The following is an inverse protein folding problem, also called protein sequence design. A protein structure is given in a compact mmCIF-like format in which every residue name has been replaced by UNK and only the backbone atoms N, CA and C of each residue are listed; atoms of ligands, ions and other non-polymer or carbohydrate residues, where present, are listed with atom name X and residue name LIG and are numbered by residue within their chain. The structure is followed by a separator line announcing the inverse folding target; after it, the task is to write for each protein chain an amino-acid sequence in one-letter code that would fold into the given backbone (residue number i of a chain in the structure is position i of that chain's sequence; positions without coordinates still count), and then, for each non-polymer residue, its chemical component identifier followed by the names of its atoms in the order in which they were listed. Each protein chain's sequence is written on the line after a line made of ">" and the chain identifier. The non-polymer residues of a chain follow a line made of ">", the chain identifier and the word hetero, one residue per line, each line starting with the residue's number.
data_IF_815183913311
#
_entry.id   IF_815183913311
#
_cell.length_a   1.000
_cell.length_b   1.000
_cell.length_c   1.000
_cell.angle_alpha   90.00
_cell.angle_beta   90.00
_cell.angle_gamma   90.00
#
_symmetry.space_group_name_H-M   'P 1'
#
loop_
_entity.id
_entity.type
_entity.pdbx_description
1 polymer ?
#
# COMPACT_ATOMS: atom_id res chain seq x y z
N UNK A 1 9.69 24.61 5.81
CA UNK A 1 10.42 24.41 7.15
C UNK A 1 11.36 22.85 6.95
N UNK A 2 10.97 22.25 6.31
CA UNK A 2 12.09 21.14 6.75
C UNK A 2 13.52 21.62 6.43
N UNK A 3 13.66 22.67 5.39
CA UNK A 3 14.81 23.48 5.30
C UNK A 3 15.71 23.77 6.59
N UNK A 4 15.24 23.92 7.63
CA UNK A 4 15.74 24.53 9.16
C UNK A 4 16.15 23.00 10.29
N UNK A 5 15.91 21.71 9.30
CA UNK A 5 16.18 20.57 9.99
C UNK A 5 16.83 19.51 9.11
N UNK A 6 17.79 20.46 8.21
CA UNK A 6 18.78 19.43 7.61
C UNK A 6 19.71 18.60 8.40
N UNK A 7 20.02 19.05 8.86
CA UNK A 7 20.77 18.02 10.49
C UNK A 7 20.50 16.74 10.33
N UNK A 8 19.03 16.94 10.96
CA UNK A 8 18.29 16.16 11.61
C UNK A 8 17.68 15.13 10.05
N UNK A 9 17.41 15.39 9.57
CA UNK A 9 17.40 14.87 7.75
C UNK A 9 18.38 13.83 7.48
N UNK A 10 19.65 14.49 7.53
CA UNK A 10 20.78 13.53 6.75
C UNK A 10 20.95 12.51 8.18
N UNK A 11 20.92 13.18 9.20
CA UNK A 11 21.12 11.55 10.63
C UNK A 11 20.59 10.83 10.54
N UNK A 12 19.08 11.11 9.76
CA UNK A 12 17.41 10.04 9.71
C UNK A 12 17.87 9.36 8.68
N UNK A 13 18.39 9.83 7.55
CA UNK A 13 19.15 9.12 6.24
C UNK A 13 20.11 8.13 6.95
N UNK A 14 21.49 8.39 7.21
CA UNK A 14 22.51 7.82 7.78
C UNK A 14 21.93 6.21 8.39
N UNK A 15 21.30 7.04 9.52
CA UNK A 15 20.26 5.80 10.55
C UNK A 15 19.54 4.52 9.45
N UNK A 16 18.95 5.39 8.69
CA UNK A 16 18.10 4.21 7.48
C UNK A 16 18.83 3.27 6.97
N UNK A 17 20.40 4.02 6.42
CA UNK A 17 21.05 2.92 5.85
C UNK A 17 21.94 2.00 6.50
N UNK A 18 22.31 2.29 7.47
CA UNK A 18 22.84 1.56 8.66
C UNK A 18 21.75 0.18 8.63
N UNK A 19 20.58 0.93 9.25
CA UNK A 19 19.43 -0.32 9.13
C UNK A 19 19.26 -1.24 7.32
N UNK A 20 19.44 -0.71 6.67
CA UNK A 20 19.64 -1.27 5.34
C UNK A 20 20.38 -2.12 5.20
N UNK A 21 21.91 -1.71 5.66
CA UNK A 21 23.22 -2.77 5.72
C UNK A 21 23.06 -3.60 6.43
N UNK A 22 22.25 -3.64 7.50
CA UNK A 22 22.70 -4.75 8.81
C UNK A 22 21.06 -4.02 9.61
N UNK A 23 20.08 -5.39 9.39
CA UNK A 23 19.13 -5.39 10.34
C UNK A 23 18.58 -5.73 11.14
N UNK A 24 20.12 -6.36 11.91
CA UNK A 24 20.30 -6.21 13.06
C UNK A 24 20.83 -5.37 14.40
N UNK A 25 21.24 -4.07 13.93
CA UNK A 25 21.29 -2.70 14.13
C UNK A 25 19.92 -2.06 14.80
N UNK A 26 19.37 -2.71 16.16
CA UNK A 26 18.79 -2.35 16.64
C UNK A 26 18.69 -1.00 17.50
N UNK A 27 20.19 -0.59 17.40
CA UNK A 27 20.24 0.83 18.05
C UNK A 27 20.18 1.46 17.25
N UNK A 28 21.11 1.74 15.60
CA UNK A 28 20.32 2.65 14.48
C UNK A 28 18.96 2.69 14.93
N UNK A 29 17.88 1.47 15.09
CA UNK A 29 16.54 1.15 14.44
C UNK A 29 15.93 2.51 15.75
N UNK A 30 16.63 2.22 17.33
CA UNK A 30 16.37 3.03 19.03
C UNK A 30 16.58 4.48 17.90
N UNK A 31 17.61 4.79 17.62
CA UNK A 31 18.08 6.03 17.50
C UNK A 31 17.17 6.66 16.62
N UNK A 32 16.80 6.13 15.30
CA UNK A 32 16.09 6.31 14.39
C UNK A 32 14.05 7.00 14.72
N UNK A 33 13.89 6.06 15.99
CA UNK A 33 12.48 6.00 16.10
C UNK A 33 12.20 7.06 17.14
N UNK A 34 13.48 7.68 17.62
CA UNK A 34 13.70 8.54 19.22
C UNK A 34 13.67 9.94 18.46
N UNK A 35 14.17 10.28 17.11
CA UNK A 35 14.44 11.07 15.88
C UNK A 35 13.56 11.71 15.56
N UNK A 36 12.56 10.70 15.04
CA UNK A 36 11.34 10.40 14.00
C UNK A 36 10.46 11.58 15.21
N UNK A 37 9.98 10.64 16.54
CA UNK A 37 9.22 10.85 17.14
C UNK A 37 9.26 12.26 17.84
N UNK A 38 10.56 12.86 17.81
CA UNK A 38 11.08 13.84 17.98
C UNK A 38 10.53 15.36 17.30
N UNK A 39 10.94 14.87 15.68
CA UNK A 39 10.97 15.85 15.07
C UNK A 39 9.29 15.84 14.58
N UNK A 40 8.39 14.80 14.40
CA UNK A 40 6.98 14.82 14.33
C UNK A 40 6.43 15.52 15.55
N UNK A 41 6.71 15.25 16.94
CA UNK A 41 6.07 15.82 17.98
C UNK A 41 5.73 17.11 18.04
N UNK A 42 7.33 17.95 17.16
CA UNK A 42 7.89 19.39 17.11
C UNK A 42 7.10 20.14 16.43
N UNK A 43 6.83 19.27 14.93
CA UNK A 43 6.03 19.85 13.58
C UNK A 43 4.89 19.71 14.40
N UNK A 44 3.86 18.72 14.75
CA UNK A 44 2.40 18.68 15.77
C UNK A 44 2.60 20.43 16.34
N UNK A 45 3.21 20.57 17.18
CA UNK A 45 3.20 21.51 18.18
C UNK A 45 3.02 22.96 17.56
N UNK A 46 3.66 22.76 16.20
CA UNK A 46 3.92 24.14 15.37
C UNK A 46 2.33 23.93 14.78
N UNK A 47 2.12 23.14 14.12
CA UNK A 47 0.50 22.86 13.55
C UNK A 47 -0.36 22.98 14.77
N UNK A 48 -0.46 23.34 15.54
CA UNK A 48 -1.15 23.33 17.58
C UNK A 48 -1.61 25.17 17.47
N UNK A 49 -0.41 25.37 17.76
CA UNK A 49 -0.15 27.11 17.71
C UNK A 49 -0.75 27.53 16.20
N UNK A 50 -0.42 27.21 15.71
CA UNK A 50 -0.63 28.23 14.29
C UNK A 50 -2.58 28.07 14.05
N UNK A 51 -3.23 26.59 14.08
CA UNK A 51 -4.72 26.08 14.20
C UNK A 51 -4.99 27.05 15.80
N UNK A 52 -4.68 27.04 16.89
CA UNK A 52 -5.31 28.02 17.19
C UNK A 52 -5.39 29.61 17.46
N UNK A 53 -4.01 30.06 16.65
CA UNK A 53 -4.03 31.46 16.14
C UNK A 53 -5.44 31.87 15.31
N UNK A 54 -5.26 30.96 14.16
CA UNK A 54 -6.22 30.50 13.19
C UNK A 54 -7.99 30.87 13.75
N UNK A 55 -8.80 30.13 14.48
CA UNK A 55 -9.39 30.14 15.11
C UNK A 55 -9.41 31.56 16.09
N UNK A 56 -8.27 32.38 16.67
CA UNK A 56 -8.87 33.64 17.02
C UNK A 56 -9.44 34.29 16.48
N UNK A 57 -10.61 35.39 17.07
CA UNK A 57 -11.23 36.06 16.96
C UNK A 57 -11.09 37.57 15.67
N UNK A 58 -9.94 37.74 15.78
CA UNK A 58 -9.36 39.35 15.14
C UNK A 58 -7.97 38.88 13.74
N UNK A 59 -8.43 37.55 12.97
CA UNK A 59 -7.16 37.51 11.67
C UNK A 59 -8.02 37.64 10.60
N UNK A 60 -7.42 38.50 10.24
CA UNK A 60 -7.77 39.47 8.96
C UNK A 60 -7.82 37.81 7.51
N UNK A 61 -8.41 37.94 6.36
CA UNK A 61 -7.90 37.04 5.60
C UNK A 61 -6.34 37.02 4.71
N UNK A 62 -6.40 37.93 4.77
CA UNK A 62 -4.50 37.95 4.48
C UNK A 62 -3.70 36.59 5.60
N UNK A 63 -3.59 37.04 7.02
CA UNK A 63 -3.40 36.32 7.78
C UNK A 63 -3.59 34.86 8.15
N UNK A 64 -4.88 34.94 7.59
CA UNK A 64 -5.71 33.37 7.62
C UNK A 64 -5.01 32.46 6.16
N UNK A 65 -4.93 32.89 5.12
CA UNK A 65 -4.48 32.51 4.25
C UNK A 65 -2.77 31.85 4.38
N UNK A 66 -1.93 33.33 5.06
CA UNK A 66 -1.05 32.41 5.42
C UNK A 66 -0.54 31.37 6.47
N UNK A 67 -1.95 31.50 7.66
CA UNK A 67 -1.67 30.47 8.41
C UNK A 67 -2.00 29.29 7.82
N UNK A 68 -2.91 29.01 7.16
CA UNK A 68 -3.30 27.76 6.25
C UNK A 68 -1.80 27.10 5.43
N UNK A 69 -1.48 28.32 4.99
CA UNK A 69 -0.04 27.71 4.20
C UNK A 69 0.83 26.93 4.75
N UNK A 70 0.78 28.04 6.06
CA UNK A 70 1.98 27.43 7.03
C UNK A 70 1.72 26.11 7.65
N UNK A 71 0.31 25.57 8.00
CA UNK A 71 -0.39 24.38 8.35
C UNK A 71 0.03 23.58 7.77
N UNK A 72 0.35 23.53 6.45
CA UNK A 72 0.08 22.58 4.95
C UNK A 72 1.53 21.98 5.11
N UNK A 73 2.49 22.98 4.83
CA UNK A 73 3.91 23.24 5.41
C UNK A 73 4.35 22.13 6.31
N UNK A 74 4.01 22.36 7.19
CA UNK A 74 4.31 21.84 8.93
C UNK A 74 3.70 20.40 8.90
N UNK A 75 2.45 19.90 8.09
CA UNK A 75 1.91 18.57 7.55
C UNK A 75 3.02 18.21 6.93
N UNK A 76 3.15 18.81 5.49
CA UNK A 76 3.64 18.22 5.10
C UNK A 76 4.92 17.64 5.35
N UNK A 77 5.96 18.69 6.24
CA UNK A 77 7.38 18.26 6.73
C UNK A 77 6.65 16.80 8.14
N UNK A 78 5.62 16.68 8.60
CA UNK A 78 5.55 15.40 9.44
C UNK A 78 5.37 14.13 9.04
N UNK A 79 4.83 14.50 7.61
CA UNK A 79 4.64 13.80 5.97
C UNK A 79 5.68 12.68 6.16
N UNK A 80 7.02 13.92 5.46
CA UNK A 80 8.07 13.49 5.42
C UNK A 80 8.79 12.69 6.48
N UNK A 81 8.56 13.10 7.65
CA UNK A 81 9.29 12.36 8.88
C UNK A 81 8.53 10.79 9.14
N UNK A 82 7.61 10.82 8.92
CA UNK A 82 6.49 8.98 8.88
C UNK A 82 6.92 9.01 7.76
N UNK A 83 7.30 9.29 6.46
CA UNK A 83 7.91 8.34 5.10
C UNK A 83 9.03 7.73 5.35
N UNK A 84 10.30 8.09 6.58
CA UNK A 84 11.27 7.39 7.35
C UNK A 84 11.04 6.22 8.07
N UNK A 85 9.78 6.06 8.83
CA UNK A 85 9.04 5.47 9.47
C UNK A 85 8.75 4.32 8.57
N UNK A 86 7.76 5.12 7.77
CA UNK A 86 7.54 3.84 6.69
C UNK A 86 8.71 3.27 5.94
N UNK A 87 9.75 3.72 5.73
CA UNK A 87 11.17 3.15 5.15
C UNK A 87 11.47 1.92 6.12
N UNK A 88 11.59 2.13 7.52
CA UNK A 88 11.80 1.24 8.76
C UNK A 88 10.88 0.40 8.44
N UNK A 89 9.91 0.65 8.15
CA UNK A 89 8.20 -0.91 7.56
C UNK A 89 8.82 -1.87 6.52
N UNK A 90 9.12 -0.73 5.82
CA UNK A 90 9.47 -1.71 4.69
C UNK A 90 10.87 -2.22 4.25
N UNK A 91 11.83 -1.57 5.19
CA UNK A 91 13.08 -2.55 5.27
C UNK A 91 12.98 -3.85 6.25
N UNK A 92 11.94 -4.24 6.90
CA UNK A 92 11.52 -5.52 7.75
C UNK A 92 10.83 -6.08 7.60
N UNK A 93 9.84 -5.35 6.41
CA UNK A 93 8.26 -6.14 6.46
C UNK A 93 8.22 -6.88 5.00
N UNK A 94 7.31 -7.53 4.42
CA UNK A 94 6.75 -7.71 3.39
C UNK A 94 5.77 -6.73 2.77
N UNK A 95 6.72 -5.86 1.46
CA UNK A 95 5.50 -4.91 0.65
C UNK A 95 4.32 -5.22 0.75
N UNK A 96 3.66 -6.22 0.06
CA UNK A 96 2.56 -6.90 -0.13
C UNK A 96 1.58 -7.16 1.06
N UNK A 97 2.42 -7.54 2.34
CA UNK A 97 1.87 -8.15 3.41
C UNK A 97 1.67 -6.00 4.31
N UNK A 98 2.46 -4.92 4.39
CA UNK A 98 2.02 -3.71 3.98
C UNK A 98 1.06 -2.84 3.76
N UNK A 99 0.63 -3.48 3.02
CA UNK A 99 -0.59 -2.95 1.79
C UNK A 99 -1.83 -3.05 3.13
N UNK A 100 -1.97 -4.36 3.27
CA UNK A 100 -3.36 -4.53 4.19
C UNK A 100 -3.33 -3.56 5.25
N UNK A 101 -2.19 -3.39 6.13
CA UNK A 101 -2.14 -2.38 6.82
C UNK A 101 -2.40 -1.04 7.04
N UNK A 102 -2.56 -0.48 5.53
CA UNK A 102 -2.85 0.52 5.25
C UNK A 102 -4.60 1.21 4.87
N UNK A 103 -5.14 0.08 4.45
CA UNK A 103 -6.80 0.12 4.24
C UNK A 103 -7.62 0.03 5.57
N UNK A 104 -8.55 0.22 5.20
CA UNK A 104 -9.56 -0.33 6.34
C UNK A 104 -9.93 -1.91 6.31
N UNK A 105 -10.33 -2.81 7.11
CA UNK A 105 -10.69 -4.34 6.96
C UNK A 105 -11.89 -4.02 6.24
N UNK A 106 -12.97 -3.58 6.54
CA UNK A 106 -13.95 -3.98 6.00
C UNK A 106 -14.38 -3.67 4.20
N UNK A 107 -13.57 -2.21 3.91
CA UNK A 107 -13.41 -1.78 2.65
C UNK A 107 -12.12 -1.39 2.36
N UNK A 108 -11.81 -1.46 0.65
CA UNK A 108 -10.54 -0.79 0.27
C UNK A 108 -10.85 0.73 0.20
N UNK A 109 -10.69 1.33 1.46
CA UNK A 109 -10.51 2.80 1.65
C UNK A 109 -9.36 2.99 2.87
N UNK A 110 -8.25 3.94 2.41
CA UNK A 110 -7.56 4.47 3.40
C UNK A 110 -8.08 4.25 4.50
N UNK A 111 -7.33 4.08 5.89
CA UNK A 111 -7.82 3.78 7.29
C UNK A 111 -7.58 5.50 7.43
N UNK A 112 -8.30 6.10 8.72
CA UNK A 112 -7.92 7.50 8.74
C UNK A 112 -6.34 7.49 9.48
N UNK A 113 -6.10 8.58 9.14
CA UNK A 113 -4.55 8.78 9.91
C UNK A 113 -4.37 8.78 10.93
N UNK A 114 -3.28 8.52 11.31
CA UNK A 114 -3.12 8.82 12.82
C UNK A 114 -3.25 9.95 13.74
N UNK A 115 -3.56 10.01 15.12
CA UNK A 115 -3.75 11.40 15.66
C UNK A 115 -2.49 12.13 16.08
N UNK A 116 -2.63 12.90 16.67
CA UNK A 116 -1.48 14.00 17.09
C UNK A 116 -0.58 12.86 17.97
N UNK A 117 0.48 12.66 18.17
CA UNK A 117 1.67 11.59 18.71
C UNK A 117 1.62 12.78 19.80
N UNK A 118 1.77 14.02 20.02
CA UNK A 118 2.06 14.86 21.20
C UNK A 118 0.70 15.08 21.91
N UNK A 119 -0.22 14.31 21.46
CA UNK A 119 -2.12 14.26 22.36
C UNK A 119 -2.04 13.28 23.21
N UNK A 120 -1.12 12.31 23.84
CA UNK A 120 -1.34 10.95 24.13
C UNK A 120 -0.67 10.79 25.41
N UNK A 121 -1.67 10.77 26.12
CA UNK A 121 -0.92 10.13 27.83
C UNK A 121 -0.61 8.28 27.78
N UNK A 122 -0.94 7.74 27.24
CA UNK A 122 -0.74 6.53 26.49
C UNK A 122 0.51 6.38 25.85
N UNK A 123 1.45 7.39 25.47
CA UNK A 123 2.64 7.18 24.42
C UNK A 123 3.53 6.47 25.27
N UNK A 124 3.71 6.92 26.69
CA UNK A 124 4.70 6.38 27.58
C UNK A 124 4.73 4.44 27.64
N UNK A 125 3.29 4.02 27.61
CA UNK A 125 3.13 2.62 27.91
C UNK A 125 3.88 1.89 26.61
N UNK A 126 2.88 2.54 25.26
CA UNK A 126 3.70 2.52 23.84
C UNK A 126 5.24 2.30 23.47
N UNK A 127 5.53 3.35 23.83
CA UNK A 127 7.27 3.50 23.85
C UNK A 127 7.93 2.58 24.92
N UNK A 128 7.25 2.32 25.80
CA UNK A 128 7.66 1.37 27.26
C UNK A 128 7.89 -0.29 26.34
N UNK A 129 6.75 -0.46 25.48
CA UNK A 129 6.67 -2.06 24.79
C UNK A 129 7.56 -1.84 24.02
N UNK A 130 7.62 -0.73 22.90
CA UNK A 130 8.52 -0.54 21.28
C UNK A 130 10.12 -1.35 22.82
N UNK A 131 10.50 -0.02 23.34
CA UNK A 131 11.91 -0.58 24.09
C UNK A 131 12.11 -1.95 24.52
N UNK A 132 11.15 -2.59 24.96
CA UNK A 132 11.02 -3.52 25.32
C UNK A 132 11.64 -4.88 25.14
N UNK A 133 10.53 -4.83 23.32
CA UNK A 133 10.75 -5.38 21.81
C UNK A 133 11.96 -5.83 21.86
N UNK A 134 12.62 -4.10 21.34
CA UNK A 134 13.95 -3.75 20.71
C UNK A 134 15.07 -4.65 21.92
N UNK A 135 15.03 -4.34 23.40
CA UNK A 135 16.06 -5.20 24.51
C UNK A 135 15.91 -6.86 24.42
N UNK A 136 14.77 -7.15 23.89
CA UNK A 136 14.33 -8.73 23.83
C UNK A 136 15.10 -9.05 22.18
N UNK A 137 15.74 -8.32 21.57
CA UNK A 137 16.34 -8.32 20.38
C UNK A 137 15.01 -8.80 19.35
N UNK A 138 14.05 -7.98 19.05
CA UNK A 138 12.62 -8.13 18.78
C UNK A 138 12.90 -6.64 17.93
N UNK A 139 12.93 -6.43 16.53
CA UNK A 139 12.90 -5.59 15.71
C UNK A 139 11.35 -4.75 16.02
N UNK A 140 10.77 -3.70 15.71
CA UNK A 140 9.17 -3.06 16.32
C UNK A 140 9.41 -1.51 16.06
N UNK A 141 8.22 -0.94 15.99
CA UNK A 141 8.02 0.18 15.02
C UNK A 141 6.41 0.39 16.09
N UNK A 142 6.77 1.75 16.42
CA UNK A 142 5.30 3.02 16.30
C UNK A 142 4.95 2.88 15.57
N UNK A 143 3.42 2.80 15.41
CA UNK A 143 2.76 2.99 14.18
C UNK A 143 2.15 4.35 13.73
N UNK A 144 2.24 5.26 14.73
CA UNK A 144 2.33 6.54 14.66
C UNK A 144 3.17 7.27 14.25
N UNK A 145 4.73 6.93 13.60
CA UNK A 145 5.63 6.96 13.04
C UNK A 145 5.86 6.91 11.65
N UNK A 146 4.62 5.99 11.02
CA UNK A 146 4.62 5.77 9.81
C UNK A 146 3.17 6.39 9.19
N UNK A 147 3.19 6.26 7.36
CA UNK A 147 1.61 6.86 7.30
C UNK A 147 1.23 5.73 6.32
N UNK A 148 2.13 4.47 6.22
CA UNK A 148 1.18 2.92 5.90
C UNK A 148 0.88 2.17 6.93
N UNK A 149 1.45 1.81 7.96
CA UNK A 149 1.11 1.25 9.11
C UNK A 149 -0.19 2.14 9.86
N UNK A 150 -1.34 1.29 9.79
CA UNK A 150 -2.81 2.63 10.17
C UNK A 150 -3.83 1.57 10.82
N UNK A 151 -2.94 0.76 12.10
CA UNK A 151 -3.62 -0.13 12.93
C UNK A 151 -2.75 -1.14 13.92
N UNK A 152 -3.12 -1.06 15.36
CA UNK A 152 -2.18 -1.10 16.31
C UNK A 152 -1.63 0.58 16.42
N UNK A 153 -0.98 0.31 18.07
CA UNK A 153 0.27 1.17 18.32
C UNK A 153 1.76 0.73 18.37
N UNK A 154 1.84 -0.33 18.48
CA UNK A 154 3.47 -1.43 17.81
C UNK A 154 3.40 -2.02 16.96
N UNK A 155 3.45 -1.96 16.23
CA UNK A 155 3.77 -3.11 15.25
C UNK A 155 5.53 -4.11 15.45
N UNK A 156 5.38 -5.31 15.77
CA UNK A 156 6.37 -5.47 15.63
C UNK A 156 6.80 -6.48 14.13
N UNK A 157 8.39 -6.62 14.09
CA UNK A 157 8.61 -7.07 12.88
C UNK A 157 9.70 -8.03 12.43
N UNK A 158 9.84 -9.13 13.52
CA UNK A 158 10.74 -10.15 13.85
C UNK A 158 10.34 -11.36 12.83
N UNK A 159 9.63 -11.09 11.54
CA UNK A 159 9.20 -12.16 10.59
C UNK A 159 8.46 -11.16 9.50
N UNK A 160 8.33 -11.73 8.37
CA UNK A 160 8.20 -10.07 7.25
C UNK A 160 6.86 -10.08 7.23
N UNK A 161 5.60 -10.69 7.70
CA UNK A 161 4.39 -10.28 8.30
C UNK A 161 4.72 -9.22 9.02
N UNK A 162 3.85 -8.43 9.59
CA UNK A 162 3.55 -7.45 10.94
C UNK A 162 2.62 -7.73 11.58
N UNK A 163 2.87 -8.11 12.98
CA UNK A 163 2.50 -8.55 13.95
C UNK A 163 2.09 -7.23 14.93
N UNK A 164 0.78 -7.01 14.76
CA UNK A 164 0.01 -5.45 15.24
C UNK A 164 -0.40 -5.85 16.36
N UNK A 165 -0.10 -4.91 17.29
CA UNK A 165 -0.52 -4.43 19.16
C UNK A 165 -1.35 -3.12 19.11
N UNK A 166 -2.07 -3.76 19.39
CA UNK A 166 -2.80 -2.44 20.36
C UNK A 166 -2.76 -2.74 22.20
N UNK A 167 -2.31 -1.15 22.40
CA UNK A 167 -2.07 -0.71 23.82
C UNK A 167 -2.45 -0.16 24.77
N UNK A 168 -3.18 -0.59 25.69
CA UNK A 168 -4.15 -0.10 26.58
C UNK A 168 -3.51 -0.24 28.33
N UNK A 169 -3.56 0.93 28.61
CA UNK A 169 -3.33 1.21 30.24
C UNK A 169 -4.13 0.13 31.39
N UNK A 170 -5.61 0.20 30.69
CA UNK A 170 -6.89 -0.38 31.38
C UNK A 170 -7.45 -1.38 30.05
N UNK A 171 -8.11 -1.80 30.63
CA UNK A 171 -9.26 -2.82 30.02
C UNK A 171 -10.21 -2.15 29.66
N UNK A 172 -10.56 -1.37 28.32
CA UNK A 172 -11.88 -0.92 27.73
C UNK A 172 -12.69 -1.67 26.68
N UNK A 173 -13.93 -1.62 27.31
CA UNK A 173 -15.19 -2.45 26.44
C UNK A 173 -15.83 -1.61 25.71
N UNK A 174 -15.30 -0.29 25.32
CA UNK A 174 -16.50 0.90 24.65
C UNK A 174 -16.28 0.03 23.33
N UNK A 175 -17.13 0.65 22.52
CA UNK A 175 -17.26 0.19 21.11
C UNK A 175 -15.97 0.65 20.28
N UNK A 176 -15.43 1.08 20.44
CA UNK A 176 -14.28 1.96 19.40
C UNK A 176 -13.03 0.81 20.03
N UNK A 177 -12.94 0.59 21.26
CA UNK A 177 -11.80 -0.78 21.46
C UNK A 177 -12.17 -1.91 20.86
N UNK A 178 -13.45 -2.45 20.90
CA UNK A 178 -14.02 -3.34 20.07
C UNK A 178 -13.82 -3.79 18.82
N UNK A 179 -14.28 -2.15 17.80
CA UNK A 179 -13.86 -2.34 16.65
C UNK A 179 -12.41 -2.31 16.19
N UNK A 180 -11.57 -1.85 16.97
CA UNK A 180 -9.65 -1.85 17.08
C UNK A 180 -9.45 -3.32 17.58
N UNK A 181 -9.86 -3.99 18.07
CA UNK A 181 -9.10 -5.54 18.22
C UNK A 181 -9.77 -6.21 16.86
N UNK A 182 -11.38 -6.14 17.00
CA UNK A 182 -11.82 -7.02 15.28
C UNK A 182 -11.03 -6.91 14.27
N UNK A 183 -10.88 -5.43 14.19
CA UNK A 183 -9.80 -4.79 13.25
C UNK A 183 -8.70 -5.76 12.93
N UNK A 184 -7.72 -6.30 14.09
CA UNK A 184 -6.66 -6.60 14.33
C UNK A 184 -6.69 -8.12 14.34
N UNK A 185 -8.05 -8.34 14.75
CA UNK A 185 -7.88 -9.93 14.39
C UNK A 185 -8.53 -10.52 13.13
N UNK A 186 -8.76 -9.63 12.07
CA UNK A 186 -9.09 -9.85 10.68
C UNK A 186 -7.35 -10.06 10.03
N UNK A 187 -6.59 -9.14 10.10
CA UNK A 187 -5.60 -8.73 10.12
C UNK A 187 -4.88 -10.13 10.27
N UNK A 188 -4.53 -10.48 12.05
CA UNK A 188 -3.85 -11.54 11.92
C UNK A 188 -4.31 -12.96 11.92
N UNK A 189 -5.17 -13.20 11.39
CA UNK A 189 -6.02 -14.21 10.56
C UNK A 189 -5.76 -14.33 9.07
N UNK A 190 -5.68 -12.95 8.73
CA UNK A 190 -5.31 -13.27 7.24
C UNK A 190 -3.42 -13.28 7.31
N UNK A 191 -2.64 -12.91 7.60
CA UNK A 191 -1.31 -13.16 7.77
C UNK A 191 -1.24 -14.44 7.77
N UNK A 192 -1.63 -15.13 9.15
CA UNK A 192 -2.18 -16.38 9.51
C UNK A 192 -2.20 -17.77 8.29
N UNK A 193 -3.62 -17.24 7.64
CA UNK A 193 -4.17 -18.03 7.15
C UNK A 193 -4.13 -17.84 5.49
N UNK A 194 -3.27 -16.97 5.05
CA UNK A 194 -3.58 -16.15 3.48
C UNK A 194 -5.11 -16.19 2.90
N UNK A 195 -5.59 -16.18 3.36
CA UNK A 195 -7.47 -15.91 3.42
C UNK A 195 -7.97 -14.90 4.07
N UNK A 196 -8.79 -14.87 3.54
CA UNK A 196 -9.94 -13.53 4.01
C UNK A 196 -11.45 -13.53 3.42
N UNK A 197 -12.46 -13.59 4.10
CA UNK A 197 -13.97 -13.27 3.46
C UNK A 197 -13.82 -11.33 3.91
N UNK A 198 -13.50 -11.22 4.68
CA UNK A 198 -13.57 -9.91 5.65
C UNK A 198 -12.69 -8.31 5.10
N UNK A 199 -11.51 -9.03 4.60
CA UNK A 199 -10.66 -8.17 3.98
C UNK A 199 -10.90 -7.13 2.79
N UNK A 200 -11.27 -5.96 2.56
CA UNK A 200 -11.39 -4.87 1.39
C UNK A 200 -13.27 -5.14 0.76
N UNK A 201 -14.15 -5.65 1.43
CA UNK A 201 -15.43 -5.81 0.89
C UNK A 201 -14.99 -7.07 0.29
N UNK A 202 -14.23 -7.91 -0.14
CA UNK A 202 -13.83 -9.27 -1.09
C UNK A 202 -14.62 -9.94 -0.08
N UNK A 203 -15.85 -10.97 -0.56
CA UNK A 203 -16.05 -12.18 -0.71
C UNK A 203 -14.34 -13.24 -0.36
N UNK A 204 -13.73 -13.08 -1.42
CA UNK A 204 -12.69 -14.30 -1.55
C UNK A 204 -11.27 -13.23 -1.43
N UNK A 205 -10.63 -13.18 -0.74
CA UNK A 205 -9.79 -12.52 -0.61
C UNK A 205 -8.19 -13.77 -0.51
N UNK A 206 -7.39 -14.19 -0.87
CA UNK A 206 -5.67 -14.99 -0.69
C UNK A 206 -4.83 -14.06 -1.46
N UNK A 207 -4.06 -14.20 -0.65
CA UNK A 207 -2.62 -14.26 -1.00
C UNK A 207 -1.70 -15.22 -2.11
N UNK A 208 -0.87 -15.14 -2.22
CA UNK A 208 -0.39 -16.11 -3.36
C UNK A 208 1.25 -15.62 -3.02
N UNK A 209 2.12 -16.91 -3.12
CA UNK A 209 3.65 -16.29 -3.62
C UNK A 209 3.84 -15.98 -4.76
N UNK A 210 4.57 -14.71 -5.25
CA UNK A 210 5.03 -14.14 -6.40
C UNK A 210 5.85 -15.22 -7.05
N UNK A 211 5.89 -16.14 -8.29
CA UNK A 211 6.64 -17.49 -8.98
C UNK A 211 7.99 -16.59 -8.87
N UNK A 212 8.49 -15.29 -9.05
CA UNK A 212 10.26 -14.92 -9.22
C UNK A 212 10.28 -13.80 -8.66
N UNK A 213 11.69 -13.65 -8.38
CA UNK A 213 12.32 -12.07 -7.67
C UNK A 213 11.82 -11.19 -8.20
N UNK A 214 11.51 -10.16 -7.41
CA UNK A 214 11.20 -8.78 -7.99
C UNK A 214 12.40 -8.01 -9.04
N UNK A 215 11.94 -7.62 -10.04
CA UNK A 215 13.03 -6.53 -11.06
C UNK A 215 12.55 -5.35 -10.90
N UNK A 216 13.34 -4.50 -10.52
CA UNK A 216 13.08 -2.69 -10.11
C UNK A 216 14.04 -2.11 -10.42
N UNK A 217 14.18 -1.32 -11.29
CA UNK A 217 15.38 -0.19 -11.69
C UNK A 217 15.62 0.95 -10.95
N UNK A 218 15.32 0.93 -9.83
CA UNK A 218 15.73 1.80 -8.54
C UNK A 218 17.47 2.48 -8.46
N UNK A 219 18.31 1.49 -9.52
CA UNK A 219 19.31 2.33 -10.02
C UNK A 219 19.51 3.46 -10.53
N UNK A 220 19.00 3.07 -12.05
CA UNK A 220 18.61 3.69 -12.76
C UNK A 220 17.41 5.05 -13.01
N UNK A 221 17.00 5.38 -11.80
CA UNK A 221 16.61 5.98 -11.34
C UNK A 221 17.16 7.00 -10.32
N UNK A 222 18.09 6.77 -9.72
CA UNK A 222 19.04 7.04 -8.77
C UNK A 222 20.26 7.66 -10.00
N UNK A 223 20.80 7.21 -10.65
CA UNK A 223 21.29 7.55 -12.38
C UNK A 223 21.09 8.90 -12.97
N UNK A 224 19.46 8.76 -13.17
CA UNK A 224 18.74 10.07 -13.61
C UNK A 224 18.99 11.42 -13.04
N UNK A 225 18.33 10.89 -11.67
CA UNK A 225 18.35 12.05 -10.34
C UNK A 225 20.07 12.63 -10.45
N UNK A 226 21.12 11.96 -10.09
CA UNK A 226 22.25 12.57 -10.57
C UNK A 226 22.49 13.00 -11.58
N UNK A 227 22.25 12.97 -12.96
CA UNK A 227 22.32 13.59 -14.07
C UNK A 227 21.76 14.93 -14.01
N UNK A 228 20.20 14.65 -13.64
CA UNK A 228 19.45 16.17 -13.26
C UNK A 228 20.36 16.95 -12.62
N UNK A 229 21.14 16.73 -11.29
CA UNK A 229 21.72 17.82 -10.77
C UNK A 229 23.04 18.24 -11.31
N UNK A 230 23.51 17.72 -12.22
CA UNK A 230 24.72 17.70 -13.14
C UNK A 230 24.42 18.95 -13.63
N UNK A 231 23.65 18.26 -14.95
CA UNK A 231 23.57 18.79 -16.17
C UNK A 231 21.95 19.59 -16.19
N UNK A 232 21.45 19.62 -15.06
CA UNK A 232 19.36 20.08 -15.44
C UNK A 232 18.59 19.03 -15.70
N UNK A 233 19.08 18.09 -16.26
CA UNK A 233 18.08 16.70 -16.85
C UNK A 233 18.98 16.04 -16.90
N UNK A 234 18.04 14.40 -16.52
CA UNK A 234 18.59 13.44 -17.12
C UNK A 234 17.21 12.11 -17.35
N UNK A 235 18.10 11.18 -17.79
CA UNK A 235 16.88 10.54 -18.07
C UNK A 235 17.42 9.24 -18.50
N UNK A 236 16.25 7.92 -17.97
CA UNK A 236 16.62 6.73 -18.32
C UNK A 236 15.77 5.79 -19.09
N UNK A 237 16.10 4.45 -19.76
CA UNK A 237 14.82 3.88 -20.35
C UNK A 237 15.84 2.30 -20.04
N UNK A 238 14.95 2.03 -18.80
CA UNK A 238 15.72 0.46 -18.58
C UNK A 238 15.06 -0.02 -19.16
N UNK A 239 14.19 -0.38 -19.38
CA UNK A 239 13.61 -1.60 -20.62
C UNK A 239 12.36 -1.46 -21.44
N UNK A 240 12.44 -1.88 -22.39
CA UNK A 240 11.46 -1.45 -23.14
C UNK A 240 9.86 -0.90 -22.54
N UNK A 241 9.28 0.29 -23.33
CA UNK A 241 7.81 0.80 -22.47
C UNK A 241 8.56 1.43 -21.22
N UNK A 242 9.37 1.25 -20.61
CA UNK A 242 9.50 2.49 -19.31
C UNK A 242 10.10 3.35 -19.30
N UNK A 243 10.28 4.48 -19.34
CA UNK A 243 11.37 5.63 -19.59
C UNK A 243 11.01 6.53 -17.81
N UNK A 244 12.11 6.98 -17.84
CA UNK A 244 12.81 7.64 -16.70
C UNK A 244 13.05 9.15 -17.08
N UNK A 245 12.38 10.37 -16.22
CA UNK A 245 13.15 11.32 -16.47
C UNK A 245 13.11 12.04 -14.97
N UNK A 246 14.24 12.43 -15.00
CA UNK A 246 14.69 13.80 -13.69
C UNK A 246 15.12 15.48 -14.05
N UNK A 247 14.24 16.27 -14.20
CA UNK A 247 14.57 17.59 -14.17
C UNK A 247 14.89 18.63 -12.93
N UNK A 248 15.64 19.14 -12.87
CA UNK A 248 15.50 20.45 -12.42
C UNK A 248 14.53 21.26 -12.33
N UNK A 249 13.40 21.75 -10.97
CA UNK A 249 12.27 22.57 -11.04
C UNK A 249 12.91 24.08 -11.56
N UNK A 250 13.91 24.23 -11.61
CA UNK A 250 13.77 26.01 -12.50
C UNK A 250 14.40 25.51 -13.84
N UNK A 251 14.52 24.13 -14.37
CA UNK A 251 14.90 24.27 -15.95
C UNK A 251 13.23 23.83 -16.52
N UNK A 252 13.35 23.70 -17.90
CA UNK A 252 12.13 23.19 -18.35
C UNK A 252 12.93 21.94 -19.26
N UNK A 253 11.84 20.88 -19.55
CA UNK A 253 11.89 19.71 -19.96
C UNK A 253 12.62 20.02 -21.59
N UNK A 254 13.49 19.23 -21.88
CA UNK A 254 13.81 19.20 -23.23
C UNK A 254 13.01 19.11 -24.44
N UNK A 255 13.27 19.82 -25.26
CA UNK A 255 12.09 19.50 -26.44
C UNK A 255 11.68 18.19 -27.35
N UNK A 256 13.03 17.93 -26.85
CA UNK A 256 12.98 15.86 -27.78
C UNK A 256 11.99 15.15 -26.59
N UNK A 257 11.86 15.73 -25.27
CA UNK A 257 11.56 14.61 -24.55
C UNK A 257 9.79 15.02 -24.18
N UNK A 258 9.67 16.40 -24.66
CA UNK A 258 8.39 16.80 -24.03
C UNK A 258 6.99 16.21 -24.68
N UNK A 259 7.42 15.30 -25.83
CA UNK A 259 6.37 14.48 -26.21
C UNK A 259 6.13 12.88 -25.33
N UNK A 260 7.29 12.74 -24.04
CA UNK A 260 7.72 11.67 -23.68
C UNK A 260 8.03 10.73 -24.43
N UNK A 261 9.09 10.99 -25.64
CA UNK A 261 9.64 10.54 -26.39
C UNK A 261 8.55 9.71 -26.93
N UNK A 262 9.37 7.81 -27.38
CA UNK A 262 8.33 6.99 -27.93
C UNK A 262 7.56 6.53 -27.50
N UNK A 263 6.48 6.64 -26.51
CA UNK A 263 5.75 6.30 -25.96
C UNK A 263 4.37 6.28 -26.51
N UNK A 264 3.78 5.43 -26.71
CA UNK A 264 2.71 5.04 -28.10
C UNK A 264 1.17 5.17 -27.09
N UNK A 265 1.21 4.88 -26.08
CA UNK A 265 0.45 5.46 -25.00
C UNK A 265 0.84 5.67 -23.72
N UNK A 266 1.33 7.04 -23.49
CA UNK A 266 1.65 7.10 -22.39
C UNK A 266 1.04 7.32 -20.69
N UNK A 267 1.08 6.68 -20.00
CA UNK A 267 0.90 6.19 -18.18
C UNK A 267 2.02 7.32 -17.80
N UNK A 268 1.35 8.27 -17.08
CA UNK A 268 2.52 8.99 -16.53
C UNK A 268 2.50 9.33 -15.01
N UNK A 269 3.58 8.86 -14.26
CA UNK A 269 3.66 8.61 -12.88
C UNK A 269 5.08 10.22 -12.60
N UNK A 270 4.27 11.02 -11.73
CA UNK A 270 4.95 12.71 -11.65
C UNK A 270 5.15 12.16 -9.83
N UNK A 271 6.40 11.91 -9.38
CA UNK A 271 6.55 11.67 -8.36
C UNK A 271 6.07 12.78 -7.11
N UNK A 272 6.44 14.10 -7.34
CA UNK A 272 6.36 15.24 -6.82
C UNK A 272 4.68 15.47 -6.28
N UNK A 273 3.73 14.55 -7.09
CA UNK A 273 2.48 14.90 -6.81
C UNK A 273 1.55 14.30 -5.57
N UNK A 274 1.99 13.12 -6.04
CA UNK A 274 1.81 12.11 -4.66
C UNK A 274 2.33 11.99 -3.69
N UNK A 275 3.75 12.44 -3.46
CA UNK A 275 4.67 13.42 -2.59
C UNK A 275 3.84 14.33 -1.74
N UNK A 276 4.04 14.98 -2.42
CA UNK A 276 3.38 16.48 -2.21
C UNK A 276 1.71 16.76 -1.73
N UNK A 277 1.07 15.94 -1.99
CA UNK A 277 -0.26 15.61 -1.51
C UNK A 277 -0.40 14.95 -0.50
N UNK A 278 0.78 14.00 -0.29
CA UNK A 278 0.91 12.89 0.86
C UNK A 278 0.00 11.74 0.33
N UNK A 279 -0.07 11.00 -0.19
CA UNK A 279 -0.31 9.73 -0.73
C UNK A 279 -0.24 9.34 -1.74
N UNK A 280 1.48 9.42 -1.13
CA UNK A 280 2.27 7.51 -1.90
C UNK A 280 2.04 6.19 -1.29
N UNK A 281 1.23 6.36 0.04
CA UNK A 281 1.23 4.77 0.40
C UNK A 281 -0.08 4.28 -0.70
N UNK A 282 0.28 2.73 -0.54
CA UNK A 282 0.68 1.83 0.10
C UNK A 282 2.45 1.35 -0.45
N UNK A 283 2.72 2.18 -1.25
CA UNK A 283 4.23 2.27 -2.00
C UNK A 283 5.18 2.56 -1.16
N UNK A 284 6.59 1.74 -2.12
CA UNK A 284 7.56 1.78 -1.40
C UNK A 284 8.36 3.49 -1.57
N UNK A 285 8.53 3.54 0.00
CA UNK A 285 8.56 5.45 0.28
C UNK A 285 10.16 5.89 -0.88
N UNK A 286 10.05 6.90 -1.37
CA UNK A 286 10.85 7.63 -1.89
C UNK A 286 12.60 7.80 -1.21
N UNK A 287 12.11 7.82 0.53
CA UNK A 287 13.20 8.20 1.21
C UNK A 287 14.16 6.87 0.84
N UNK A 288 13.58 5.55 0.79
CA UNK A 288 14.01 4.24 0.46
C UNK A 288 14.65 3.92 -0.93
N UNK A 289 13.97 4.89 -1.69
CA UNK A 289 14.46 4.73 -3.34
C UNK A 289 15.56 5.75 -3.88
N UNK A 290 15.16 6.89 -2.82
CA UNK A 290 16.24 7.64 -3.66
C UNK A 290 17.37 7.56 -2.06
N UNK A 291 18.80 7.00 -2.91
CA UNK A 291 19.74 6.21 -2.03
C UNK A 291 21.03 7.64 -1.59
N UNK A 292 21.15 8.42 -2.69
CA UNK A 292 21.78 9.70 -1.94
C UNK A 292 21.32 10.63 -1.19
N UNK A 293 21.28 10.92 -0.15
CA UNK A 293 21.13 12.38 1.01
C UNK A 293 20.67 13.09 0.41
N UNK A 294 21.87 14.17 -0.44
CA UNK A 294 21.63 15.46 -0.75
C UNK A 294 20.68 15.18 -2.52
N UNK A 295 20.55 13.92 -3.25
CA UNK A 295 19.34 14.20 -4.20
C UNK A 295 17.66 13.76 -3.28
N UNK A 296 17.63 13.18 -2.24
CA UNK A 296 16.76 12.79 -1.63
C UNK A 296 15.88 14.51 -0.68
N UNK A 297 17.14 15.10 -0.29
CA UNK A 297 16.69 16.08 0.15
C UNK A 297 16.40 17.30 -0.88
N UNK A 298 16.60 17.30 -2.23
CA UNK A 298 16.55 18.24 -3.73
C UNK A 298 14.97 17.38 -4.21
N UNK A 299 14.28 16.52 -3.74
CA UNK A 299 13.24 16.10 -4.01
C UNK A 299 12.23 16.44 -3.09
N UNK A 300 12.79 16.28 -1.94
CA UNK A 300 11.72 16.74 -0.56
C UNK A 300 11.81 18.16 -0.88
N UNK A 301 12.63 18.98 -1.46
CA UNK A 301 12.13 20.72 -1.28
C UNK A 301 11.51 21.38 -2.58
N UNK A 302 11.24 19.92 -3.10
CA UNK A 302 10.87 20.12 -4.95
C UNK A 302 11.98 20.76 -5.80
N UNK A 303 13.11 21.08 -5.65
CA UNK A 303 13.87 21.32 -6.09
C UNK A 303 14.42 20.36 -7.60
N UNK A 304 13.86 19.06 -7.42
CA UNK A 304 13.90 17.98 -8.59
C UNK A 304 12.48 17.29 -8.78
N UNK A 305 11.95 17.39 -10.34
CA UNK A 305 10.76 16.96 -10.41
C UNK A 305 11.19 15.11 -11.11
N UNK A 306 10.77 14.58 -10.57
CA UNK A 306 10.86 13.19 -11.45
C UNK A 306 9.58 12.61 -11.81
N UNK A 307 9.65 12.41 -13.33
CA UNK A 307 8.54 11.45 -13.89
C UNK A 307 9.21 9.76 -14.17
N UNK A 308 7.99 8.97 -14.24
CA UNK A 308 8.04 8.03 -14.89
C UNK A 308 6.98 7.55 -15.84
N UNK A 309 7.62 7.33 -17.22
CA UNK A 309 6.44 7.26 -18.17
C UNK A 309 6.46 5.48 -18.22
N UNK A 310 5.38 4.90 -18.71
CA UNK A 310 5.07 3.70 -18.88
C UNK A 310 4.04 3.48 -20.01
N UNK A 311 4.42 3.40 -21.13
CA UNK A 311 3.57 2.69 -22.43
C UNK A 311 3.02 1.62 -22.55
N UNK A 312 1.48 2.20 -22.27
CA UNK A 312 0.16 1.25 -21.81
C UNK A 312 0.31 0.19 -23.54
N UNK A 313 0.60 0.29 -24.54
CA UNK A 313 0.63 0.19 -25.50
C UNK A 313 1.95 -1.81 -25.00
N UNK A 314 3.00 -1.87 -24.31
CA UNK A 314 4.40 -2.09 -24.43
C UNK A 314 3.21 -3.18 -22.96
N UNK A 315 2.34 -3.08 -21.89
CA UNK A 315 2.30 -3.88 -21.61
C UNK A 315 0.94 -4.74 -22.28
N UNK A 316 0.36 -4.36 -23.12
CA UNK A 316 -0.70 -5.23 -23.94
C UNK A 316 0.50 -6.27 -24.92
N UNK A 317 1.87 -5.65 -25.67
CA UNK A 317 2.48 -6.61 -26.02
C UNK A 317 2.75 -7.85 -25.15
N UNK A 318 3.84 -7.53 -23.97
CA UNK A 318 3.82 -8.48 -22.90
C UNK A 318 3.11 -9.52 -22.85
N UNK A 319 2.02 -9.22 -22.32
CA UNK A 319 0.64 -10.49 -22.57
C UNK A 319 0.48 -11.27 -23.61
N UNK A 320 1.14 -10.15 -24.99
CA UNK A 320 0.65 -11.43 -26.17
C UNK A 320 1.73 -12.02 -26.37
N UNK A 321 2.99 -11.37 -25.84
CA UNK A 321 4.39 -12.56 -25.95
C UNK A 321 4.05 -13.93 -24.98
N UNK A 322 3.18 -13.27 -23.92
CA UNK A 322 2.61 -14.94 -23.09
C UNK A 322 2.01 -15.88 -23.43
N UNK A 323 1.76 -15.17 -24.99
CA UNK A 323 0.38 -16.08 -25.18
C UNK A 323 -1.19 -15.74 -25.42
N UNK A 324 -1.50 -14.88 -24.38
CA UNK A 324 -2.71 -14.35 -24.32
C UNK A 324 -3.56 -13.12 -24.59
N UNK A 325 -4.48 -13.07 -24.67
CA UNK A 325 -5.02 -11.40 -25.30
C UNK A 325 -5.29 -10.61 -24.23
N UNK A 326 -4.19 -9.09 -24.25
CA UNK A 326 -4.77 -8.02 -22.78
C UNK A 326 -5.03 -7.02 -23.62
N UNK A 327 -5.88 -6.17 -22.77
CA UNK A 327 -6.35 -5.27 -23.69
C UNK A 327 -6.01 -3.82 -22.18
N UNK A 328 -5.52 -2.79 -22.45
CA UNK A 328 -5.35 -1.96 -20.88
C UNK A 328 -6.63 -0.77 -21.59
N UNK A 329 -7.27 -0.90 -20.54
CA UNK A 329 -8.62 0.04 -20.57
C UNK A 329 -8.35 1.01 -19.83
N UNK A 330 -8.25 2.37 -20.07
CA UNK A 330 -7.72 3.88 -19.25
C UNK A 330 -9.00 4.49 -18.52
N UNK A 331 -10.40 3.83 -19.11
CA UNK A 331 -11.34 4.26 -18.43
C UNK A 331 -11.67 3.50 -16.82
N UNK A 332 -11.29 1.97 -17.28
CA UNK A 332 -11.37 1.29 -16.19
C UNK A 332 -10.27 1.58 -14.39
N UNK A 333 -10.97 2.73 -13.43
CA UNK A 333 -9.42 2.89 -12.84
C UNK A 333 -9.31 2.01 -11.88
N UNK A 334 -9.98 0.57 -11.53
CA UNK A 334 -9.71 -0.13 -10.86
C UNK A 334 -8.78 -1.03 -11.14
N UNK A 335 -9.01 -1.52 -12.26
CA UNK A 335 -8.44 -2.75 -12.50
C UNK A 335 -8.19 -2.49 -14.21
N UNK A 336 -7.35 -1.94 -14.70
CA UNK A 336 -7.10 -1.55 -16.07
C UNK A 336 -6.68 -2.49 -17.10
N UNK A 337 -5.69 -3.48 -16.36
CA UNK A 337 -5.20 -4.81 -17.67
C UNK A 337 -5.97 -5.75 -17.57
N UNK A 338 -6.97 -5.81 -18.69
CA UNK A 338 -7.64 -7.05 -18.54
C UNK A 338 -6.83 -8.42 -19.36
N UNK A 339 -7.08 -9.61 -19.18
CA UNK A 339 -6.44 -10.89 -19.73
C UNK A 339 -7.57 -11.84 -19.96
N UNK A 340 -7.44 -12.38 -21.13
CA UNK A 340 -8.33 -13.55 -21.85
C UNK A 340 -7.57 -14.74 -21.54
N UNK A 341 -7.98 -15.93 -21.05
CA UNK A 341 -7.66 -17.53 -21.11
C UNK A 341 -8.28 -18.21 -22.30
N UNK A 342 -7.85 -17.64 -23.35
CA UNK A 342 -9.09 -18.81 -24.51
C UNK A 342 -10.69 -18.09 -24.77
N UNK A 343 -10.99 -18.70 -25.31
CA UNK A 343 -13.01 -18.11 -25.80
C UNK A 343 -13.47 -19.21 -24.16
N UNK A 344 -12.73 -19.93 -23.31
CA UNK A 344 -13.84 -20.54 -22.64
C UNK A 344 -12.74 -20.77 -21.10
N UNK A 345 -11.66 -19.93 -21.29
CA UNK A 345 -10.97 -20.43 -19.66
C UNK A 345 -11.27 -18.86 -18.95
N UNK A 346 -12.60 -18.01 -18.88
CA UNK A 346 -12.63 -16.64 -18.79
C UNK A 346 -11.44 -15.57 -18.61
N UNK A 347 -11.36 -14.62 -17.69
CA UNK A 347 -10.11 -13.72 -17.80
C UNK A 347 -9.86 -13.74 -16.20
N UNK A 348 -8.62 -12.88 -16.69
CA UNK A 348 -7.94 -12.45 -15.06
C UNK A 348 -7.85 -10.11 -15.28
N UNK A 349 -7.83 -9.91 -15.04
CA UNK A 349 -7.70 -8.67 -14.43
C UNK A 349 -6.19 -7.85 -12.86
N UNK A 350 -5.25 -7.20 -13.57
CA UNK A 350 -4.69 -6.54 -12.85
C UNK A 350 -4.52 -5.20 -12.61
N UNK A 351 -5.10 -5.38 -10.97
CA UNK A 351 -5.45 -3.72 -10.15
C UNK A 351 -4.51 -2.59 -10.49
N UNK A 352 -5.14 -1.64 -10.77
CA UNK A 352 -4.02 -0.15 -10.73
C UNK A 352 -3.17 -0.30 -9.71
N UNK A 353 -3.61 -0.98 -8.30
CA UNK A 353 -2.85 -0.48 -7.30
C UNK A 353 -1.26 -1.64 -7.43
N UNK A 354 -1.34 -2.83 -8.44
CA UNK A 354 -0.27 -3.41 -8.73
C UNK A 354 0.89 -2.93 -9.74
N UNK A 355 0.16 -2.05 -10.94
CA UNK A 355 0.66 -1.60 -12.49
C UNK A 355 1.05 -0.27 -11.43
N UNK A 356 0.61 0.40 -11.01
CA UNK A 356 1.17 1.53 -9.84
C UNK A 356 2.39 1.29 -9.86
N UNK A 357 2.90 0.06 -9.33
CA UNK A 357 4.23 -0.02 -8.67
C UNK A 357 5.40 0.03 -9.99
N UNK A 358 4.88 -0.32 -10.88
CA UNK A 358 5.80 0.28 -12.43
C UNK A 358 6.24 1.27 -11.86
N UNK A 359 5.17 2.86 -11.57
CA UNK A 359 5.59 4.21 -11.83
C UNK A 359 5.98 4.85 -9.96
N UNK A 360 5.14 3.72 -9.14
CA UNK A 360 5.37 4.32 -8.06
C UNK A 360 6.62 3.70 -7.06
N UNK A 361 7.45 2.41 -7.70
CA UNK A 361 7.89 1.98 -7.20
C UNK A 361 9.45 1.48 -8.11
N UNK A 362 9.60 2.04 -9.54
CA UNK A 362 10.41 1.32 -10.29
C UNK A 362 10.66 -0.07 -10.58
N UNK A 363 9.34 -0.75 -10.46
CA UNK A 363 8.57 -2.19 -10.73
C UNK A 363 9.12 -2.46 -12.14
N UNK A 364 9.57 -3.29 -12.64
CA UNK A 364 9.75 -3.87 -13.99
C UNK A 364 8.20 -4.14 -14.99
N UNK A 365 7.82 -3.21 -15.68
CA UNK A 365 5.93 -4.21 -16.52
C UNK A 365 6.08 -5.47 -16.93
N UNK A 366 7.16 -5.69 -17.11
CA UNK A 366 7.63 -7.64 -17.49
C UNK A 366 7.20 -8.13 -16.49
N UNK A 367 7.94 -7.55 -15.35
CA UNK A 367 7.75 -8.60 -14.05
C UNK A 367 6.51 -8.38 -13.54
N UNK A 368 5.67 -7.21 -13.27
CA UNK A 368 4.44 -7.37 -12.75
C UNK A 368 3.78 -7.97 -13.89
N UNK A 369 3.76 -7.80 -14.75
CA UNK A 369 2.60 -8.35 -15.84
C UNK A 369 2.94 -10.04 -15.78
N UNK A 370 3.76 -10.49 -16.19
CA UNK A 370 3.98 -11.98 -16.29
C UNK A 370 3.51 -12.73 -14.76
N UNK A 371 4.39 -11.95 -13.68
CA UNK A 371 3.96 -12.74 -12.08
C UNK A 371 2.55 -13.10 -12.04
N UNK A 372 1.75 -11.61 -11.96
CA UNK A 372 0.83 -11.49 -12.26
C UNK A 372 -0.77 -12.42 -13.11
N UNK A 373 -0.17 -13.29 -14.41
CA UNK A 373 -0.50 -14.35 -14.75
C UNK A 373 0.03 -15.08 -14.82
N UNK A 374 1.15 -15.40 -14.19
CA UNK A 374 1.71 -16.91 -13.81
C UNK A 374 1.01 -17.31 -12.12
N UNK A 375 0.71 -16.63 -11.43
CA UNK A 375 0.28 -16.67 -9.77
C UNK A 375 -1.20 -16.66 -10.11
N UNK A 376 -1.65 -16.52 -11.29
CA UNK A 376 -3.22 -16.53 -11.53
C UNK A 376 -3.82 -17.69 -11.75
N UNK A 377 -2.66 -18.20 -12.96
CA UNK A 377 -2.68 -19.95 -13.65
C UNK A 377 -2.61 -20.85 -12.54
N UNK A 378 -1.28 -20.76 -11.65
CA UNK A 378 -1.05 -21.58 -10.43
C UNK A 378 -2.32 -21.58 -9.75
N UNK A 379 -2.75 -20.47 -8.88
CA UNK A 379 -3.75 -20.31 -7.77
C UNK A 379 -5.40 -21.15 -8.72
N UNK A 380 -5.79 -20.65 -9.97
CA UNK A 380 -6.67 -21.31 -10.22
C UNK A 380 -6.63 -22.73 -10.95
N UNK A 381 -5.39 -22.84 -11.35
CA UNK A 381 -5.12 -24.63 -11.70
C UNK A 381 -4.59 -25.95 -10.22
N UNK A 382 -4.73 -25.13 -9.27
CA UNK A 382 -4.72 -25.74 -7.67
C UNK A 382 -6.60 -26.31 -7.41
N UNK A 383 -7.15 -24.76 -7.16
CA UNK A 383 -8.40 -24.78 -6.98
C UNK A 383 -9.46 -25.86 -7.65
N UNK A 384 -9.00 -26.15 -9.21
CA UNK A 384 -9.72 -27.59 -9.79
C UNK A 384 -9.21 -28.16 -9.36
N UNK A 385 -8.22 -28.98 -8.86
CA UNK A 385 -7.86 -29.83 -8.20
C UNK A 385 -8.92 -29.74 -6.78
N UNK A 386 -8.96 -29.11 -5.85
CA UNK A 386 -9.35 -28.69 -4.71
C UNK A 386 -11.33 -29.01 -5.16
N UNK A 387 -11.96 -28.42 -6.63
CA UNK A 387 -13.68 -28.62 -6.47
C UNK A 387 -13.33 -30.23 -6.73
N UNK A 388 -12.32 -31.00 -7.72
CA UNK A 388 -13.11 -32.25 -7.74
C UNK A 388 -12.69 -33.16 -6.87
N UNK A 389 -12.52 -32.72 -5.63
CA UNK A 389 -12.18 -33.72 -4.40
C UNK A 389 -13.28 -33.40 -2.83
N UNK A 390 -13.34 -31.97 -3.04
CA UNK A 390 -14.46 -31.41 -1.91
C UNK A 390 -15.53 -31.53 -2.14
N UNK A 391 -16.14 -30.74 -2.98
CA UNK A 391 -17.16 -30.80 -4.07
C UNK A 391 -18.76 -32.24 -4.10
N UNK A 392 -17.57 -33.02 -3.79
CA UNK A 392 -18.43 -34.50 -2.90
C UNK A 392 -18.57 -34.62 -1.77
N UNK A 393 -17.79 -33.65 -0.58
CA UNK A 393 -17.65 -34.05 0.84
C UNK A 393 -18.59 -32.60 1.30
N UNK A 394 -18.27 -31.55 1.19
CA UNK A 394 -18.81 -30.41 1.55
C UNK A 394 -19.74 -29.41 1.02
N UNK A 395 -19.82 -29.49 -0.02
CA UNK A 395 -20.70 -28.46 -0.62
C UNK A 395 -22.13 -27.79 -0.48
N UNK A 396 -23.06 -28.55 0.85
CA UNK A 396 -23.88 -28.47 0.84
C UNK A 396 -24.75 -27.96 2.18
N UNK A 397 -23.75 -28.12 2.93
CA UNK A 397 -24.08 -27.85 4.42
C UNK A 397 -23.98 -26.10 5.25
N UNK A 398 -23.72 -25.41 4.05
CA UNK A 398 -22.96 -24.20 4.86
C UNK A 398 -23.73 -23.29 4.31
N UNK A 399 -24.66 -23.05 3.57
CA UNK A 399 -25.68 -21.66 3.39
C UNK A 399 -27.22 -21.85 3.77
N UNK A 400 -27.16 -20.66 4.04
CA UNK A 400 -28.79 -20.52 5.25
C UNK A 400 -29.74 -19.58 3.80
N UNK A 401 -31.10 -20.23 3.97
CA UNK A 401 -32.08 -19.99 3.59
C UNK A 401 -31.77 -18.50 2.24
N UNK A 402 -31.46 -17.58 3.89
CA UNK A 402 -31.78 -16.25 2.89
C UNK A 402 -30.73 -16.08 2.06
N UNK A 403 -29.22 -16.37 1.98
CA UNK A 403 -28.61 -16.30 0.97
C UNK A 403 -28.66 -17.01 -0.27
N UNK A 404 -29.62 -18.19 -0.44
CA UNK A 404 -30.33 -18.42 -1.31
C UNK A 404 -31.23 -18.01 -2.01
N UNK A 405 -31.90 -17.28 -1.25
CA UNK A 405 -33.21 -16.49 -1.85
C UNK A 405 -32.65 -15.10 -2.40
N UNK A 406 -31.12 -14.48 -2.10
CA UNK A 406 -30.80 -13.47 -2.97
C UNK A 406 -30.17 -13.55 -4.02
N UNK A 407 -29.58 -15.08 -4.03
CA UNK A 407 -28.96 -15.24 -5.67
C UNK A 407 -30.41 -15.79 -6.32
N UNK A 408 -31.03 -16.08 -6.27
CA UNK A 408 -32.29 -15.93 -7.01
C UNK A 408 -32.42 -14.66 -7.71
N UNK A 409 -32.79 -13.75 -6.43
CA UNK A 409 -32.87 -12.36 -6.95
C UNK A 409 -32.06 -11.53 -8.06
N UNK A 410 -30.95 -11.97 -8.35
CA UNK A 410 -30.27 -11.26 -9.02
C UNK A 410 -29.66 -11.85 -10.69
N UNK A 411 -31.33 -13.05 -11.24
CA UNK A 411 -31.38 -13.00 -12.85
C UNK A 411 -30.22 -13.79 -13.13
N UNK A 412 -30.87 -15.10 -12.53
CA UNK A 412 -29.99 -16.66 -13.25
C UNK A 412 -30.84 -16.87 -14.28
N UNK A 413 -30.28 -17.70 -15.72
CA UNK A 413 -30.86 -17.72 -16.52
C UNK A 413 -32.25 -19.10 -16.70
N UNK A 414 -33.07 -19.07 -16.97
CA UNK A 414 -34.45 -19.90 -16.77
C UNK A 414 -33.96 -21.18 -16.91
N UNK A 415 -33.31 -21.11 -17.44
CA UNK A 415 -33.02 -23.35 -17.80
C UNK A 415 -32.32 -23.84 -16.52
N UNK A 416 -31.52 -22.56 -15.60
CA UNK A 416 -30.81 -23.09 -14.16
C UNK A 416 -32.21 -23.16 -13.05
N UNK A 417 -32.95 -22.95 -13.44
CA UNK A 417 -34.47 -22.72 -12.35
C UNK A 417 -35.02 -23.71 -12.29
N UNK A 418 -35.01 -24.65 -13.56
CA UNK A 418 -35.45 -25.67 -13.59
C UNK A 418 -34.95 -27.03 -12.59
N UNK A 419 -33.48 -27.31 -12.82
CA UNK A 419 -32.91 -27.92 -11.80
C UNK A 419 -32.85 -27.78 -10.58
N UNK A 420 -33.27 -26.39 -10.08
CA UNK A 420 -33.45 -25.91 -8.23
C UNK A 420 -35.06 -26.60 -8.05
N UNK A 421 -36.28 -26.25 -9.13
CA UNK A 421 -37.09 -26.66 -8.91
C UNK A 421 -37.30 -27.61 -8.60
N UNK A 422 -36.38 -28.69 -9.68
CA UNK A 422 -36.55 -30.44 -9.42
C UNK A 422 -36.07 -31.05 -8.19
N UNK A 423 -34.87 -30.36 -7.75
CA UNK A 423 -34.43 -30.77 -6.32
C UNK A 423 -35.28 -30.83 -5.41
N UNK A 424 -35.95 -29.39 -5.44
CA UNK A 424 -37.17 -29.35 -4.31
C UNK A 424 -38.26 -30.42 -3.67
N UNK A 425 -38.73 -30.91 -5.32
CA UNK A 425 -39.43 -32.11 -5.36
C UNK A 425 -39.14 -33.34 -4.76
N UNK A 426 -37.97 -33.61 -5.09
CA UNK A 426 -37.68 -34.94 -4.21
C UNK A 426 -36.87 -35.20 -3.12
N UNK A 427 -37.00 -33.94 -2.62
CA UNK A 427 -36.54 -33.71 -1.42
C UNK A 427 -38.09 -34.02 -0.38
N UNK A 428 -38.95 -33.15 -0.80
CA UNK A 428 -40.64 -33.68 -0.09
C UNK A 428 -41.21 -34.64 -0.13
N UNK A 429 -40.67 -35.67 -1.32
CA UNK A 429 -40.75 -36.93 -1.50
C UNK A 429 -40.15 -37.99 -0.67
N UNK A 430 -39.25 -37.56 -0.15
CA UNK A 430 -38.18 -38.32 1.12
C UNK A 430 -39.12 -37.97 2.45
N UNK A 431 -39.99 -38.05 2.74
CA UNK A 431 -40.94 -38.19 4.06
C UNK A 431 -39.64 -39.01 5.02
N UNK A 432 -39.37 -38.57 6.71
CA UNK A 432 -39.11 -39.17 7.70
C UNK A 432 -39.89 -39.02 8.67
N UNK A 433 -40.80 -39.82 9.28
CA UNK A 433 -41.66 -39.52 10.34
C UNK A 433 -40.92 -39.21 11.58
N UNK A 434 -41.64 -38.12 12.54
CA UNK A 434 -41.43 -37.52 13.57
C UNK A 434 -41.21 -39.03 14.37
N UNK A 435 -40.35 -38.51 15.54
CA UNK A 435 -40.88 -39.11 17.10
C UNK A 435 -39.93 -38.22 18.04
N UNK A 436 -40.62 -37.60 19.81
CA UNK A 436 -40.13 -37.68 20.32
C UNK A 436 -39.28 -36.27 20.74
N UNK A 437 -39.64 -35.27 21.73
CA UNK A 437 -40.69 -35.01 23.05
C UNK A 437 -41.07 -33.81 22.87
#
# INVERSE_FOLDING_TARGET
>A
MIGYRKRSFFLAHKLLTNLRMDQDDLKSLRELQVLLAHEIVRTERGVRKLKAELKGSSVDDKRQTYLRKKIESYRYCAYVWRSFGDAIAFVYLDKFALKHTYYQTGKKSPKSDAGFLSDKDGLEHELRLLFTALDHNVPAILTDLTNTIRHGDVCLMGASDPFLMEVKATPSRNERARRQKDSLDILHNFFETDGSTRLWGNPDLRREALTDLEVAYIQQLNECISSSLAAGFGAANPESGLQYYALRSDKSLPEAVATFGNARAPWVFVWNDPFGRRNWMPYLPPVLSIANSDHLWAFVRGEIVIMIVVDMITLEEIVAELGFEGRFDTEEASHPLSIKFGNDGGGMWISEDMLGRIGMECASPRWITKNGIETFVRATSETSKVLDGDLASNGLRMMDEKSRLELVRMGMPEDMQVVIKMDAILDEARGHPGKYQ
#
